data_IF_853624638607
#
_entry.id   IF_853624638607
#
_cell.length_a   1.000
_cell.length_b   1.000
_cell.length_c   1.000
_cell.angle_alpha   90.00
_cell.angle_beta   90.00
_cell.angle_gamma   90.00
#
_symmetry.space_group_name_H-M   'P 1'
#
loop_
_entity.id
_entity.type
_entity.pdbx_description
1 polymer ?
#
# COMPACT_ATOMS: atom_id res chain seq x y z
N UNK A 1 -15.90 1.66 3.72
CA UNK A 1 -15.27 2.16 5.14
C UNK A 1 -14.53 3.51 3.89
N UNK A 2 -14.45 4.80 4.46
CA UNK A 2 -13.57 5.71 3.79
C UNK A 2 -12.16 5.93 4.81
N UNK A 3 -11.01 5.81 4.23
CA UNK A 3 -9.81 6.47 4.97
C UNK A 3 -10.11 8.31 4.94
N UNK A 4 -9.08 8.82 6.26
CA UNK A 4 -9.41 10.07 7.10
C UNK A 4 -9.56 11.31 5.93
N UNK A 5 -9.46 10.87 3.99
CA UNK A 5 -8.74 11.75 4.01
C UNK A 5 -10.31 11.49 2.73
N UNK A 6 -11.35 10.56 2.69
CA UNK A 6 -12.58 10.38 2.09
C UNK A 6 -11.81 9.41 1.00
N UNK A 7 -10.83 8.69 0.49
CA UNK A 7 -10.66 7.98 -0.18
C UNK A 7 -11.11 6.32 0.44
N UNK A 8 -11.65 5.88 -0.69
CA UNK A 8 -11.83 4.06 -0.43
C UNK A 8 -10.22 3.40 0.06
N UNK A 9 -10.44 2.49 0.94
CA UNK A 9 -9.53 1.72 1.22
C UNK A 9 -9.46 1.22 0.01
N UNK A 10 -7.60 0.87 -0.39
CA UNK A 10 -7.31 -0.67 -1.05
C UNK A 10 -7.19 -1.80 -0.28
N UNK A 11 -7.12 -3.04 -1.46
CA UNK A 11 -7.60 -4.20 -0.69
C UNK A 11 -7.07 -4.99 -1.69
N UNK A 12 -6.35 -6.19 -1.68
CA UNK A 12 -5.39 -6.83 -2.57
C UNK A 12 -5.24 -7.89 -1.33
N UNK A 13 -6.10 -9.21 -2.48
CA UNK A 13 -5.74 -10.91 -1.56
C UNK A 13 -4.22 -11.66 -2.55
N UNK A 14 -3.90 -12.21 -1.28
CA UNK A 14 -2.40 -12.32 -1.83
C UNK A 14 -2.23 -13.69 -2.93
N UNK A 15 -3.83 -14.09 -2.79
CA UNK A 15 -3.67 -15.23 -4.14
C UNK A 15 -3.69 -14.55 -5.70
N UNK A 16 -4.11 -13.10 -5.55
CA UNK A 16 -4.00 -12.24 -6.89
C UNK A 16 -2.61 -11.85 -6.11
N UNK A 17 -1.19 -11.61 -6.16
CA UNK A 17 -0.20 -10.77 -6.36
C UNK A 17 0.43 -9.79 -7.21
N UNK A 18 -1.17 -9.81 -8.59
CA UNK A 18 -0.23 -8.86 -9.27
C UNK A 18 -1.44 -7.76 -8.57
N UNK A 19 -1.88 -7.92 -7.76
CA UNK A 19 -2.62 -6.47 -7.55
C UNK A 19 -1.95 -5.91 -5.64
N UNK A 20 -1.22 -6.85 -5.68
CA UNK A 20 -0.33 -6.44 -4.01
C UNK A 20 0.85 -4.91 -4.41
N UNK A 21 1.03 -4.51 -3.39
CA UNK A 21 2.04 -3.47 -3.69
C UNK A 21 3.30 -3.94 -3.24
N UNK A 22 4.66 -3.53 -3.64
CA UNK A 22 5.60 -4.10 -3.97
C UNK A 22 6.61 -3.55 -3.40
N UNK A 23 7.84 -3.65 -2.79
CA UNK A 23 8.77 -3.02 -2.75
C UNK A 23 10.16 -2.76 -3.66
N UNK A 24 10.97 -1.80 -3.29
CA UNK A 24 11.90 -1.23 -4.58
C UNK A 24 12.53 -2.61 -5.41
N UNK A 25 12.56 -3.73 -4.86
CA UNK A 25 12.43 -5.25 -5.48
C UNK A 25 11.80 -6.14 -6.17
N UNK A 26 10.73 -5.54 -6.55
CA UNK A 26 9.14 -5.50 -6.95
C UNK A 26 8.58 -7.18 -6.04
N UNK A 27 9.55 -7.27 -5.05
CA UNK A 27 8.96 -7.98 -3.98
C UNK A 27 7.37 -7.60 -3.18
N UNK A 28 6.24 -8.43 -3.45
CA UNK A 28 4.93 -7.73 -2.46
C UNK A 28 5.67 -7.08 -0.68
N UNK A 29 5.03 -6.51 -0.31
CA UNK A 29 4.98 -6.25 0.99
C UNK A 29 4.25 -6.95 2.13
N UNK A 30 3.59 -7.91 1.96
CA UNK A 30 2.51 -8.48 2.38
C UNK A 30 2.32 -9.86 1.55
N UNK A 31 2.46 -11.00 2.39
CA UNK A 31 2.25 -12.22 1.84
C UNK A 31 0.88 -13.15 2.13
N UNK A 32 0.00 -12.84 3.20
CA UNK A 32 -1.03 -13.18 3.61
C UNK A 32 -2.25 -11.56 2.74
N UNK A 33 -2.29 -10.58 2.68
CA UNK A 33 -3.18 -10.03 1.93
C UNK A 33 -2.83 -8.40 2.20
N UNK A 34 -2.96 -7.50 0.98
CA UNK A 34 -2.37 -5.85 1.47
C UNK A 34 -3.46 -5.10 1.84
N UNK A 35 -3.36 -4.10 2.43
CA UNK A 35 -4.17 -3.17 2.94
C UNK A 35 -3.62 -1.78 2.51
N UNK A 36 -4.12 -0.91 2.23
CA UNK A 36 -3.27 0.79 2.17
C UNK A 36 -4.75 1.58 1.90
N UNK A 37 -4.56 2.63 2.08
CA UNK A 37 -4.90 4.30 2.30
C UNK A 37 -4.53 5.05 1.05
N UNK A 38 -4.72 5.87 0.37
CA UNK A 38 -4.63 6.16 -0.89
C UNK A 38 -3.81 7.71 -0.63
N UNK A 39 -3.74 7.94 0.92
CA UNK A 39 -3.35 9.41 1.68
C UNK A 39 -4.17 10.63 1.59
N UNK A 40 -3.88 11.33 1.63
CA UNK A 40 -4.13 12.86 1.52
C UNK A 40 -3.94 13.25 -0.01
N UNK A 41 -3.33 13.11 -0.91
CA UNK A 41 -3.05 13.33 -2.54
C UNK A 41 -3.88 12.87 -3.41
N UNK A 42 -4.63 11.52 -2.61
CA UNK A 42 -5.14 10.07 -3.45
C UNK A 42 -4.62 9.67 -4.75
N UNK A 43 -3.42 9.63 -4.72
CA UNK A 43 -2.60 9.15 -5.72
C UNK A 43 -2.02 7.97 -5.06
N UNK A 44 -1.76 6.94 -6.29
CA UNK A 44 -1.80 5.88 -5.37
C UNK A 44 -0.98 5.02 -6.79
N UNK A 45 0.09 4.12 -6.36
CA UNK A 45 0.66 2.72 -7.50
C UNK A 45 0.86 1.61 -6.34
N UNK A 46 0.91 0.43 -7.01
CA UNK A 46 1.81 -0.48 -6.59
C UNK A 46 2.98 -0.47 -6.13
N UNK A 47 3.89 -0.12 -6.66
CA UNK A 47 5.26 -0.04 -6.86
C UNK A 47 5.24 1.21 -5.45
N UNK A 48 5.92 0.73 -4.10
CA UNK A 48 6.19 2.03 -3.34
C UNK A 48 7.34 2.78 -3.47
N UNK A 49 7.81 2.66 -4.74
CA UNK A 49 9.00 3.68 -5.50
C UNK A 49 8.42 4.19 -6.53
N UNK A 50 7.11 4.45 -6.14
CA UNK A 50 6.26 5.38 -7.69
C UNK A 50 6.59 6.70 -6.60
N UNK A 51 6.42 7.70 -7.43
CA UNK A 51 6.43 9.10 -6.19
C UNK A 51 4.82 9.23 -6.09
N UNK A 52 3.78 8.72 -7.31
CA UNK A 52 2.37 8.86 -6.55
C UNK A 52 1.96 7.88 -5.71
N UNK A 53 3.22 6.79 -5.18
CA UNK A 53 2.54 6.10 -4.28
C UNK A 53 3.51 6.86 -2.74
N UNK A 54 3.98 7.32 -2.58
CA UNK A 54 4.77 7.89 -1.63
C UNK A 54 4.21 8.21 0.15
N UNK A 55 2.40 8.57 -0.54
CA UNK A 55 1.85 9.14 0.64
C UNK A 55 1.05 8.34 0.85
N UNK A 56 1.10 7.13 0.11
CA UNK A 56 -0.02 6.04 0.66
C UNK A 56 0.66 5.53 2.18
N UNK A 57 -0.78 4.88 2.78
CA UNK A 57 -0.27 4.61 4.29
C UNK A 57 -0.65 3.09 3.59
N UNK A 58 0.58 2.31 4.33
CA UNK A 58 0.48 0.85 3.96
C UNK A 58 0.64 0.38 4.92
N UNK A 59 -0.14 -1.04 4.89
CA UNK A 59 0.60 -2.41 5.55
C UNK A 59 1.57 -3.27 5.58
N UNK A 60 2.36 -3.16 5.95
CA UNK A 60 3.90 -3.78 5.53
C UNK A 60 4.38 -5.07 6.45
N UNK A 61 5.21 -5.75 6.09
CA UNK A 61 5.48 -6.89 6.80
C UNK A 61 4.37 -7.83 7.80
N UNK A 62 3.54 -7.82 6.92
CA UNK A 62 2.32 -8.84 7.61
C UNK A 62 1.83 -8.27 8.98
N UNK A 63 2.19 -6.59 9.04
CA UNK A 63 1.52 -5.89 10.16
C UNK A 63 2.94 -5.84 11.26
N UNK A 64 3.50 -5.38 10.71
CA UNK A 64 4.96 -5.58 11.35
C UNK A 64 5.26 -3.83 11.29
N UNK A 65 4.93 -3.42 10.00
CA UNK A 65 4.98 -1.84 9.77
C UNK A 65 3.37 -1.33 9.56
N UNK A 66 2.59 -0.23 10.04
CA UNK A 66 2.03 0.41 9.32
C UNK A 66 2.16 2.24 9.37
N UNK A 67 2.35 2.91 8.17
CA UNK A 67 3.12 3.83 7.98
C UNK A 67 3.02 4.30 6.71
N UNK A 68 3.61 5.23 6.45
CA UNK A 68 3.65 5.94 5.31
C UNK A 68 4.76 5.06 4.67
N UNK A 69 4.66 5.43 2.93
CA UNK A 69 5.07 4.15 2.13
C UNK A 69 6.36 5.01 1.70
N UNK A 70 6.56 6.42 2.42
CA UNK A 70 7.85 6.87 2.35
C UNK A 70 8.45 6.71 3.18
N UNK A 71 8.45 5.98 3.91
CA UNK A 71 9.05 5.65 5.27
C UNK A 71 9.23 3.79 5.50
N UNK A 72 8.49 3.21 4.19
CA UNK A 72 9.04 1.70 4.27
C UNK A 72 10.42 1.45 3.37
#
# INVERSE_FOLDING_TARGET
MLDPWGNPYGYAEYTNPGGARKDQFNVPINDDFDLWSMGADGRTNQALVSPMARDDVVRGNNGGFVGLASDY
#
